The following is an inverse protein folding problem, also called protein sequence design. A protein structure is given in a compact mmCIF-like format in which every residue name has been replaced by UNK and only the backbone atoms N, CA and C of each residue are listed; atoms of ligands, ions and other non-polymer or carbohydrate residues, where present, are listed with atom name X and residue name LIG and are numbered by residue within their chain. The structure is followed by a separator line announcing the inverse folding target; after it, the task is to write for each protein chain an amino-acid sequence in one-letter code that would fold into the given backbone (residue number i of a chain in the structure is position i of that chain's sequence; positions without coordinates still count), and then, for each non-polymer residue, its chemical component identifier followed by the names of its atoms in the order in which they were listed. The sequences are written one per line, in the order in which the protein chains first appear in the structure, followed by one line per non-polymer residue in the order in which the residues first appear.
data_IF_837194751605
#
_entry.id   IF_837194751605
#
_cell.length_a   1.000
_cell.length_b   1.000
_cell.length_c   1.000
_cell.angle_alpha   90.00
_cell.angle_beta   90.00
_cell.angle_gamma   90.00
#
_symmetry.space_group_name_H-M   'P 1'
#
loop_
_entity.id
_entity.type
_entity.pdbx_description
1 polymer ?
#
# COMPACT_ATOMS: atom_id res chain seq x y z
N UNK A 1 -35.63 20.52 -19.15
CA UNK A 1 -36.59 20.65 -19.01
C UNK A 1 -36.76 19.48 -17.10
N UNK A 2 -37.70 20.16 -16.39
CA UNK A 2 -37.50 19.94 -15.61
C UNK A 2 -37.44 18.34 -14.74
N UNK A 3 -38.01 17.37 -15.74
CA UNK A 3 -37.70 15.81 -15.46
C UNK A 3 -35.91 15.74 -15.71
N UNK A 4 -35.01 16.50 -16.63
CA UNK A 4 -34.48 16.68 -16.36
C UNK A 4 -33.04 16.63 -15.25
N UNK A 5 -33.47 17.69 -14.89
CA UNK A 5 -32.67 18.37 -13.13
C UNK A 5 -33.01 17.14 -12.24
N UNK A 6 -34.68 16.46 -12.11
CA UNK A 6 -34.96 15.98 -11.37
C UNK A 6 -34.15 14.26 -11.31
N UNK A 7 -33.80 13.90 -12.66
CA UNK A 7 -33.02 12.77 -12.78
C UNK A 7 -31.49 12.86 -12.74
N UNK A 8 -30.96 13.98 -12.65
CA UNK A 8 -29.42 14.34 -12.14
C UNK A 8 -29.55 14.37 -11.14
N UNK A 9 -30.38 15.24 -9.80
CA UNK A 9 -30.59 15.48 -8.98
C UNK A 9 -30.54 13.77 -8.28
N UNK A 10 -31.22 13.24 -8.67
CA UNK A 10 -31.40 11.15 -8.36
C UNK A 10 -30.14 10.83 -8.62
N UNK A 11 -29.43 11.07 -9.67
CA UNK A 11 -28.29 10.39 -9.53
C UNK A 11 -27.23 10.58 -8.35
N UNK A 12 -27.34 12.14 -8.54
CA UNK A 12 -26.69 12.78 -7.49
C UNK A 12 -26.43 12.15 -6.40
N UNK A 13 -27.59 11.83 -6.07
CA UNK A 13 -28.12 11.31 -4.28
C UNK A 13 -27.53 9.66 -4.04
N UNK A 14 -27.32 9.14 -5.17
CA UNK A 14 -27.05 7.82 -5.15
C UNK A 14 -25.39 7.33 -5.46
N UNK A 15 -24.67 8.43 -5.65
CA UNK A 15 -23.12 8.19 -5.66
C UNK A 15 -23.06 7.99 -4.52
N UNK A 16 -22.23 7.13 -4.00
CA UNK A 16 -21.03 6.81 -2.76
C UNK A 16 -20.59 7.99 -2.62
N UNK A 17 -19.90 8.36 -2.31
CA UNK A 17 -18.63 8.87 -1.71
C UNK A 17 -16.90 8.08 -2.52
N UNK A 18 -17.25 7.07 -2.19
CA UNK A 18 -16.48 6.28 -3.46
C UNK A 18 -16.65 5.91 -4.59
N UNK A 19 -17.79 6.23 -4.86
CA UNK A 19 -18.14 6.17 -6.62
C UNK A 19 -17.77 7.18 -7.36
N UNK A 20 -17.76 8.32 -6.08
CA UNK A 20 -17.34 9.62 -7.27
C UNK A 20 -15.81 10.05 -7.08
N UNK A 21 -15.04 9.20 -5.77
CA UNK A 21 -13.78 9.00 -6.36
C UNK A 21 -13.46 8.16 -6.93
N UNK A 22 -13.79 7.25 -7.18
CA UNK A 22 -13.94 6.16 -8.49
C UNK A 22 -13.82 6.54 -9.39
N UNK A 23 -14.65 7.48 -10.33
CA UNK A 23 -15.13 8.48 -11.32
C UNK A 23 -13.74 9.38 -11.26
N UNK A 24 -13.35 10.13 -10.11
CA UNK A 24 -12.11 11.04 -10.42
C UNK A 24 -11.28 10.42 -10.71
N UNK A 25 -10.70 8.96 -10.28
CA UNK A 25 -9.67 8.33 -10.68
C UNK A 25 -9.54 7.88 -12.07
N UNK A 26 -10.91 8.03 -12.79
CA UNK A 26 -11.44 7.27 -14.07
C UNK A 26 -10.86 8.34 -15.02
N UNK A 27 -10.39 9.69 -14.58
CA UNK A 27 -10.59 10.91 -15.13
C UNK A 27 -9.26 11.73 -15.42
N UNK A 28 -8.47 11.14 -13.68
CA UNK A 28 -7.32 12.21 -13.37
C UNK A 28 -6.33 11.83 -14.24
N UNK A 29 -6.14 11.00 -14.99
CA UNK A 29 -4.46 10.86 -15.70
C UNK A 29 -3.24 10.66 -14.60
N UNK A 30 -4.01 10.25 -13.04
CA UNK A 30 -3.29 9.91 -12.26
C UNK A 30 -2.62 8.65 -12.38
N UNK A 31 -1.05 8.01 -12.37
CA UNK A 31 -0.62 7.04 -12.74
C UNK A 31 -0.87 5.58 -11.42
N UNK A 32 -1.25 4.80 -11.84
CA UNK A 32 -1.64 4.05 -10.94
C UNK A 32 -0.72 3.50 -10.26
N UNK A 33 -0.39 2.52 -9.17
CA UNK A 33 0.67 2.61 -8.16
C UNK A 33 1.10 0.90 -7.48
N UNK A 34 2.05 0.57 -7.37
CA UNK A 34 1.52 -0.89 -6.64
C UNK A 34 2.05 -1.28 -5.56
N UNK A 35 1.00 -1.76 -5.16
CA UNK A 35 1.31 -2.12 -3.53
C UNK A 35 2.65 -2.93 -3.30
N UNK A 36 3.62 -1.89 -2.38
CA UNK A 36 4.65 -2.96 -2.06
C UNK A 36 5.02 -3.93 -0.90
N UNK A 37 3.46 -4.21 -0.27
CA UNK A 37 3.58 -5.85 0.01
C UNK A 37 2.78 -6.57 -1.05
N UNK A 38 1.84 -6.41 -1.33
CA UNK A 38 1.04 -7.40 -2.19
C UNK A 38 1.20 -7.45 -3.60
N UNK A 39 2.00 -6.48 -4.00
CA UNK A 39 2.92 -6.27 -5.57
C UNK A 39 1.28 -6.26 -6.57
N UNK A 40 0.30 -5.87 -6.48
CA UNK A 40 -0.84 -5.65 -6.81
C UNK A 40 -0.80 -4.27 -6.62
N UNK A 41 -1.34 -3.43 -8.66
CA UNK A 41 -1.34 -2.14 -9.19
C UNK A 41 -2.98 -1.87 -8.54
N UNK A 42 -3.08 -0.58 -7.97
CA UNK A 42 -3.79 0.35 -7.31
C UNK A 42 -3.79 1.41 -8.09
N UNK A 43 -5.17 2.09 -7.64
CA UNK A 43 -5.13 3.57 -8.02
C UNK A 43 -4.67 4.00 -6.47
N UNK A 44 -4.14 5.22 -7.00
CA UNK A 44 -3.28 5.99 -5.15
C UNK A 44 -4.46 6.10 -4.62
N UNK A 45 -5.49 6.49 -4.55
CA UNK A 45 -6.26 6.90 -3.09
C UNK A 45 -6.93 5.23 -2.22
N UNK A 46 -6.26 4.00 -3.37
CA UNK A 46 -6.59 2.77 -2.62
C UNK A 46 -5.65 2.49 -1.89
N UNK A 47 -3.91 3.44 -1.98
CA UNK A 47 -2.70 3.35 -1.16
C UNK A 47 -2.59 4.27 0.28
N UNK A 48 -3.21 3.92 1.26
CA UNK A 48 -2.92 5.35 1.89
C UNK A 48 -2.07 5.35 2.90
N UNK A 49 -1.68 4.13 3.36
CA UNK A 49 -0.77 3.66 4.21
C UNK A 49 0.70 3.95 3.56
N UNK A 50 1.84 5.24 3.84
CA UNK A 50 3.00 5.02 3.61
C UNK A 50 3.60 4.48 5.11
N UNK A 51 4.54 3.35 4.44
CA UNK A 51 5.70 2.97 6.00
C UNK A 51 6.99 2.68 4.86
N UNK A 52 7.74 2.25 5.97
CA UNK A 52 9.43 2.17 5.52
C UNK A 52 9.36 1.20 4.50
N UNK A 53 10.43 0.94 3.81
CA UNK A 53 10.63 -0.40 2.56
C UNK A 53 10.65 -1.65 3.90
N UNK A 54 12.01 -1.41 4.93
CA UNK A 54 11.93 -2.02 6.21
C UNK A 54 10.85 -2.85 6.72
N UNK A 55 9.75 -2.02 7.16
CA UNK A 55 9.04 -2.84 7.54
C UNK A 55 8.19 -3.88 7.58
N UNK A 56 8.09 -3.57 5.52
CA UNK A 56 7.51 -4.09 3.94
C UNK A 56 8.22 -5.71 4.35
N UNK A 57 10.19 -5.30 4.77
CA UNK A 57 10.59 -6.73 4.00
C UNK A 57 10.52 -7.22 5.48
N UNK A 58 10.53 -7.25 6.72
CA UNK A 58 10.20 -7.60 7.68
C UNK A 58 9.07 -8.41 8.01
N UNK A 59 7.71 -8.05 7.26
CA UNK A 59 6.80 -8.72 6.87
C UNK A 59 7.04 -9.51 5.53
N UNK A 60 7.36 -9.55 4.85
CA UNK A 60 7.59 -10.36 3.89
C UNK A 60 8.55 -11.91 4.17
N UNK A 61 9.62 -11.64 5.11
CA UNK A 61 10.66 -12.61 5.73
C UNK A 61 9.37 -13.03 7.04
N UNK A 62 8.81 -12.51 7.41
CA UNK A 62 7.91 -13.34 8.66
C UNK A 62 7.24 -14.29 8.07
N UNK A 63 6.66 -13.96 6.90
CA UNK A 63 5.92 -15.32 6.18
C UNK A 63 6.67 -16.31 4.99
N UNK A 64 8.21 -16.00 5.37
CA UNK A 64 8.98 -17.05 4.52
C UNK A 64 9.19 -16.57 3.50
N UNK A 65 8.85 -15.29 2.93
CA UNK A 65 9.52 -14.67 1.21
C UNK A 65 10.39 -14.53 1.08
N UNK A 66 11.11 -14.86 -0.20
CA UNK A 66 12.80 -13.86 -0.01
C UNK A 66 13.21 -12.44 -0.16
N UNK A 67 13.88 -12.38 0.29
CA UNK A 67 14.55 -11.04 0.32
C UNK A 67 14.41 -10.36 -0.70
N UNK A 68 14.44 -8.72 -0.53
CA UNK A 68 14.81 -8.47 -1.74
C UNK A 68 16.31 -8.07 -1.74
N UNK A 69 17.07 -7.72 -2.77
CA UNK A 69 18.30 -7.10 -3.04
C UNK A 69 19.11 -7.07 -1.99
N UNK A 70 20.09 -6.98 -1.22
CA UNK A 70 20.38 -6.88 -0.02
C UNK A 70 20.91 -5.20 -0.09
N UNK A 71 20.91 -4.33 -1.29
CA UNK A 71 21.12 -2.95 -1.62
C UNK A 71 20.20 -1.79 -0.93
N UNK A 72 18.73 -2.76 -0.95
CA UNK A 72 17.87 -2.51 -0.55
C UNK A 72 17.23 -2.60 0.95
N UNK A 73 18.19 -3.36 1.71
CA UNK A 73 17.92 -3.99 2.70
C UNK A 73 19.30 -2.92 3.58
N UNK A 74 20.02 -2.28 3.44
CA UNK A 74 21.05 -1.08 4.18
C UNK A 74 20.25 0.26 3.84
N UNK A 75 20.93 0.88 4.97
CA UNK A 75 20.42 2.01 4.99
C UNK A 75 21.16 2.97 3.93
N UNK A 76 20.79 4.51 3.19
CA UNK A 76 19.64 4.61 3.53
C UNK A 76 18.49 4.27 2.99
N UNK A 77 18.47 3.04 2.19
CA UNK A 77 17.35 2.87 1.09
C UNK A 77 16.22 1.96 1.66
N UNK A 78 16.87 1.41 2.95
CA UNK A 78 15.45 0.95 4.19
C UNK A 78 15.11 1.20 4.78
N UNK A 79 15.13 2.92 4.46
CA UNK A 79 13.84 3.96 5.15
C UNK A 79 12.97 4.86 4.18
N UNK A 80 13.51 4.20 3.05
CA UNK A 80 12.46 4.87 1.93
C UNK A 80 11.20 4.29 2.51
N UNK A 81 9.85 5.59 1.93
CA UNK A 81 8.78 5.28 2.06
C UNK A 81 7.87 5.19 0.87
N UNK A 82 7.41 3.43 1.46
CA UNK A 82 6.50 2.68 0.45
C UNK A 82 4.83 2.89 0.85
N UNK A 83 4.22 2.47 0.00
CA UNK A 83 2.97 2.94 0.13
C UNK A 83 2.10 1.35 0.00
N UNK A 84 1.59 1.34 0.72
CA UNK A 84 0.52 -0.08 0.91
C UNK A 84 -1.10 -0.10 0.85
N UNK A 85 -1.55 -1.07 0.29
CA UNK A 85 -3.17 -0.87 0.15
C UNK A 85 -3.66 -1.07 1.32
N UNK A 86 -5.29 -0.47 1.40
CA UNK A 86 -5.95 -0.51 2.24
C UNK A 86 -6.51 -1.68 2.88
N UNK A 87 -6.06 -2.62 2.21
CA UNK A 87 -6.09 -4.24 3.11
C UNK A 87 -4.68 -4.83 3.73
N UNK A 88 -3.78 -4.41 3.34
CA UNK A 88 -2.38 -4.23 3.57
C UNK A 88 -2.30 -4.03 4.79
N UNK A 89 -2.61 -2.79 5.06
CA UNK A 89 -2.40 -1.55 5.86
C UNK A 89 -2.64 -2.35 7.15
N UNK A 90 -3.57 -3.19 7.70
CA UNK A 90 -4.31 -4.06 8.67
C UNK A 90 -3.06 -4.62 9.33
N UNK A 91 -2.08 -5.03 8.39
CA UNK A 91 -0.75 -5.68 9.46
C UNK A 91 0.44 -4.64 9.95
N UNK A 92 0.01 -3.06 10.01
CA UNK A 92 0.96 -2.45 10.68
C UNK A 92 0.39 -1.34 11.51
N UNK A 93 -1.16 -2.06 12.22
CA UNK A 93 -1.68 -1.35 12.92
C UNK A 93 -1.66 -1.03 14.54
N UNK A 94 -0.35 -2.36 14.63
CA UNK A 94 0.21 -2.71 16.03
C UNK A 94 1.82 -2.52 16.17
N UNK A 95 1.38 -1.57 17.06
CA UNK A 95 2.91 -0.64 16.90
C UNK A 95 4.27 -2.13 17.59
N UNK A 96 4.71 -2.44 16.64
CA UNK A 96 5.95 -3.28 17.14
C UNK A 96 5.20 -5.04 16.18
N UNK A 97 4.03 -5.53 15.78
CA UNK A 97 3.92 -6.40 15.47
C UNK A 97 4.40 -7.03 14.28
N UNK A 98 4.63 -6.13 13.25
CA UNK A 98 5.62 -6.59 12.30
C UNK A 98 7.23 -6.43 12.86
N UNK A 99 7.76 -6.26 13.27
CA UNK A 99 9.60 -6.23 14.01
C UNK A 99 9.36 -7.77 14.35
N UNK A 100 10.32 -8.43 13.12
CA UNK A 100 11.21 -9.76 13.92
C UNK A 100 11.92 -9.51 15.52
N UNK A 101 12.26 -10.30 15.38
CA UNK A 101 13.13 -10.53 16.44
C UNK A 101 14.50 -10.47 16.10
N UNK A 102 15.05 -9.31 16.68
CA UNK A 102 16.99 -8.64 16.06
C UNK A 102 17.58 -9.79 15.60
N UNK A 103 17.43 -10.98 15.82
CA UNK A 103 18.16 -12.49 15.77
C UNK A 103 18.20 -13.10 14.22
N UNK A 104 16.57 -13.20 13.99
CA UNK A 104 16.51 -13.85 12.44
C UNK A 104 16.10 -12.33 11.56
N UNK A 105 16.57 -10.96 11.87
CA UNK A 105 17.11 -10.28 10.81
C UNK A 105 18.77 -10.52 10.71
N UNK A 106 19.50 -10.51 11.72
CA UNK A 106 21.06 -10.63 11.59
C UNK A 106 21.18 -11.92 11.01
N UNK A 107 20.31 -13.05 10.67
CA UNK A 107 20.59 -14.38 10.17
C UNK A 107 20.24 -14.21 8.58
N UNK A 108 19.56 -13.55 8.03
CA UNK A 108 19.38 -13.29 6.96
C UNK A 108 19.78 -12.18 6.19
N UNK A 109 20.18 -11.06 6.78
CA UNK A 109 21.84 -10.63 6.17
C UNK A 109 22.83 -11.70 5.87
N UNK A 110 23.61 -12.04 6.79
CA UNK A 110 24.59 -12.92 6.69
C UNK A 110 24.41 -14.47 5.42
N UNK A 111 23.13 -14.70 5.48
CA UNK A 111 22.72 -15.64 4.09
C UNK A 111 22.81 -14.83 2.79
N UNK A 112 23.17 -13.49 2.72
CA UNK A 112 22.89 -12.78 1.47
C UNK A 112 24.03 -12.39 1.08
N UNK A 113 25.40 -12.95 1.99
CA UNK A 113 26.66 -12.00 1.02
C UNK A 113 27.39 -13.31 0.70
#
# INVERSE_FOLDING_TARGET
SAQYESDRSKREASVTPLEQERQKDKYSGKSRKQCALCEHVFAQMNLPLAITLKAIVDVRMSWGLKAPHPRFLRPPYCYDMVKVCTFCSQFFDEEGSYRLDPAQTQLALDEAE
#
